data_IF_791521394523
#
_entry.id   IF_791521394523
#
_cell.length_a   1.000
_cell.length_b   1.000
_cell.length_c   1.000
_cell.angle_alpha   90.00
_cell.angle_beta   90.00
_cell.angle_gamma   90.00
#
_symmetry.space_group_name_H-M   'P 1'
#
loop_
_entity.id
_entity.type
_entity.pdbx_description
1 polymer ?
#
# COMPACT_ATOMS: atom_id res chain seq x y z
N UNK A 1 14.96 10.60 -14.34
CA UNK A 1 14.48 9.44 -13.68
C UNK A 1 15.70 9.20 -12.49
N UNK A 2 15.32 9.70 -11.18
CA UNK A 2 16.51 9.07 -9.90
C UNK A 2 16.73 7.90 -10.21
N UNK A 3 18.76 7.66 -9.72
CA UNK A 3 18.75 6.44 -9.61
C UNK A 3 18.35 5.86 -8.36
N UNK A 4 18.37 4.46 -8.86
CA UNK A 4 17.03 4.19 -7.53
C UNK A 4 18.09 3.58 -5.89
N UNK A 5 17.41 4.21 -5.13
CA UNK A 5 18.29 4.71 -3.54
C UNK A 5 18.70 3.03 -3.41
N UNK A 6 19.97 2.33 -2.96
CA UNK A 6 20.70 1.53 -2.87
C UNK A 6 20.04 0.17 -1.69
N UNK A 7 19.75 -0.85 -1.49
CA UNK A 7 19.55 -1.15 -0.16
C UNK A 7 20.75 -1.91 -0.12
N UNK A 8 21.11 -1.30 1.14
CA UNK A 8 22.77 -1.57 1.93
C UNK A 8 22.60 -2.45 3.18
N UNK A 9 21.55 -2.61 3.65
CA UNK A 9 21.12 -3.37 4.83
C UNK A 9 20.02 -4.54 4.48
N UNK A 10 20.51 -5.58 4.40
CA UNK A 10 19.33 -6.70 4.07
C UNK A 10 19.80 -8.11 4.47
N UNK A 11 18.60 -8.56 5.40
CA UNK A 11 19.12 -10.12 6.87
C UNK A 11 19.02 -11.04 5.54
N UNK A 12 17.77 -11.37 4.72
CA UNK A 12 18.12 -12.42 3.45
C UNK A 12 17.93 -11.99 2.11
N UNK A 13 18.85 -11.84 0.95
CA UNK A 13 18.51 -11.45 -0.07
C UNK A 13 19.06 -12.58 -1.14
N UNK A 14 17.92 -12.63 -1.78
CA UNK A 14 17.68 -14.22 -2.90
C UNK A 14 17.98 -13.27 -4.27
N UNK A 15 19.04 -13.74 -5.29
CA UNK A 15 18.98 -13.45 -6.37
C UNK A 15 19.24 -14.69 -6.95
N UNK A 16 19.09 -14.91 -8.64
CA UNK A 16 18.87 -15.99 -9.49
C UNK A 16 19.13 -17.11 -8.42
N UNK A 17 20.41 -17.56 -8.11
CA UNK A 17 21.38 -18.68 -8.25
C UNK A 17 21.93 -18.91 -6.75
N UNK A 18 21.66 -17.39 -5.99
CA UNK A 18 22.92 -16.74 -4.63
C UNK A 18 21.69 -16.90 -3.49
N UNK A 19 21.73 -16.89 -2.25
CA UNK A 19 21.52 -17.13 -1.22
C UNK A 19 22.52 -16.32 -0.46
N UNK A 20 22.18 -14.87 0.04
CA UNK A 20 23.30 -13.82 1.15
C UNK A 20 22.41 -13.78 1.99
N UNK A 21 23.35 -14.05 3.63
CA UNK A 21 22.81 -13.81 4.48
C UNK A 21 23.35 -12.60 5.25
N UNK A 22 22.68 -11.26 5.84
CA UNK A 22 23.48 -10.23 6.16
C UNK A 22 23.68 -10.07 7.73
N UNK A 23 24.69 -10.08 8.03
CA UNK A 23 24.75 -9.50 10.10
C UNK A 23 24.00 -8.91 10.39
N UNK A 24 23.19 -8.06 9.68
CA UNK A 24 22.28 -6.91 10.49
C UNK A 24 20.85 -7.31 11.04
N UNK A 25 20.58 -8.51 10.87
CA UNK A 25 19.35 -9.20 11.72
C UNK A 25 20.08 -10.35 12.11
N UNK A 26 18.93 -11.02 13.03
CA UNK A 26 19.15 -12.32 13.25
C UNK A 26 18.39 -13.07 12.33
N UNK A 27 18.84 -13.98 11.43
CA UNK A 27 18.22 -15.03 10.98
C UNK A 27 18.71 -16.42 11.32
N UNK A 28 17.48 -17.46 11.42
CA UNK A 28 17.50 -18.36 11.84
C UNK A 28 16.49 -19.22 11.17
N UNK A 29 17.20 -20.29 10.33
CA UNK A 29 16.27 -21.02 9.11
C UNK A 29 16.63 -22.60 9.67
N UNK A 30 15.42 -23.50 9.36
CA UNK A 30 15.71 -25.22 8.99
C UNK A 30 16.39 -25.49 7.65
N UNK A 31 16.16 -24.32 6.85
CA UNK A 31 16.65 -24.06 5.14
C UNK A 31 16.14 -23.48 4.34
N UNK A 32 16.90 -22.98 3.86
CA UNK A 32 17.08 -21.35 2.70
C UNK A 32 18.20 -21.96 1.70
N UNK A 33 17.27 -22.26 0.27
CA UNK A 33 17.74 -22.35 -0.97
C UNK A 33 17.36 -21.04 -1.76
N UNK A 34 17.99 -21.07 -3.04
CA UNK A 34 17.69 -19.96 -3.82
C UNK A 34 15.85 -20.01 -4.30
N UNK A 35 15.40 -21.27 -4.27
CA UNK A 35 13.95 -21.48 -4.52
C UNK A 35 12.90 -21.46 -3.42
N UNK A 36 13.29 -21.47 -2.29
CA UNK A 36 12.63 -21.32 -1.07
C UNK A 36 12.97 -21.11 0.24
N UNK A 37 12.89 -21.00 1.26
CA UNK A 37 13.05 -21.08 2.40
C UNK A 37 11.72 -21.47 3.42
N UNK A 38 11.63 -22.10 4.11
CA UNK A 38 10.87 -22.69 5.27
C UNK A 38 11.07 -23.01 7.01
N UNK A 39 10.54 -22.70 8.04
CA UNK A 39 10.60 -22.29 9.16
C UNK A 39 11.59 -21.42 9.63
N UNK A 40 11.70 -20.16 8.52
CA UNK A 40 12.65 -19.02 8.43
C UNK A 40 12.33 -17.96 9.64
N UNK A 41 13.05 -17.64 10.54
CA UNK A 41 12.62 -16.69 11.81
C UNK A 41 13.73 -15.43 11.16
N UNK A 42 12.91 -14.17 11.34
CA UNK A 42 14.21 -12.98 11.35
C UNK A 42 13.89 -11.97 12.32
N UNK A 43 14.65 -11.18 12.93
CA UNK A 43 14.49 -10.68 13.78
C UNK A 43 15.44 -9.73 13.79
N UNK A 44 15.43 -8.22 13.43
CA UNK A 44 15.72 -6.86 13.69
C UNK A 44 15.57 -5.80 14.23
N UNK A 45 16.40 -5.03 14.76
CA UNK A 45 15.97 -3.75 15.57
C UNK A 45 16.54 -2.69 14.89
N UNK A 46 17.70 -2.81 13.96
CA UNK A 46 18.77 -1.66 13.25
C UNK A 46 17.43 -1.16 12.30
N UNK A 47 17.75 0.45 12.06
CA UNK A 47 17.06 0.78 11.22
C UNK A 47 17.28 0.79 9.94
N UNK A 48 16.74 0.93 9.08
CA UNK A 48 16.87 0.48 7.22
C UNK A 48 17.31 -0.95 6.91
N UNK A 49 16.84 -1.99 7.97
CA UNK A 49 16.97 -3.05 7.98
C UNK A 49 15.77 -4.17 6.89
N UNK A 50 16.04 -4.05 5.75
CA UNK A 50 15.37 -5.62 4.92
C UNK A 50 15.20 -6.93 5.55
N UNK A 51 14.12 -7.48 5.60
CA UNK A 51 14.20 -8.63 6.39
C UNK A 51 14.34 -9.89 5.06
N UNK A 52 13.65 -10.12 4.13
CA UNK A 52 13.92 -10.44 2.77
C UNK A 52 13.81 -9.69 1.57
N UNK A 53 14.91 -9.52 0.54
CA UNK A 53 14.31 -9.48 -0.73
C UNK A 53 14.66 -10.27 -1.28
N UNK A 54 14.29 -9.99 -2.69
CA UNK A 54 14.57 -10.73 -3.87
C UNK A 54 13.88 -10.01 -5.20
N UNK A 55 14.89 -10.45 -5.52
CA UNK A 55 15.81 -9.45 -7.22
C UNK A 55 16.13 -10.28 -8.16
N UNK A 56 16.17 -9.04 -9.31
CA UNK A 56 16.14 -9.68 -10.81
C UNK A 56 15.51 -10.74 -10.82
N UNK A 57 15.66 -12.13 -11.79
CA UNK A 57 14.52 -13.09 -11.98
C UNK A 57 14.25 -13.83 -11.22
N UNK A 58 14.51 -14.04 -9.61
CA UNK A 58 14.79 -15.26 -9.03
C UNK A 58 13.00 -15.35 -8.89
N UNK A 59 12.79 -16.92 -8.71
CA UNK A 59 11.46 -17.33 -8.20
C UNK A 59 11.89 -17.36 -6.40
N UNK A 60 11.30 -17.24 -5.87
CA UNK A 60 11.30 -17.59 -3.91
C UNK A 60 9.59 -18.17 -3.73
N UNK A 61 10.08 -19.30 -2.52
CA UNK A 61 8.79 -18.85 -2.20
C UNK A 61 9.41 -19.25 -0.33
N UNK A 62 8.36 -18.32 0.23
CA UNK A 62 8.83 -17.76 2.17
C UNK A 62 7.54 -19.40 2.46
N UNK A 63 8.02 -19.97 2.92
CA UNK A 63 6.68 -21.10 3.67
C UNK A 63 6.74 -21.24 5.46
N UNK A 64 5.53 -20.81 6.17
CA UNK A 64 5.64 -21.35 7.57
C UNK A 64 7.11 -20.45 8.97
N UNK A 65 7.14 -19.27 8.07
CA UNK A 65 7.75 -18.24 8.84
C UNK A 65 7.76 -16.57 9.28
N UNK A 66 8.24 -16.05 10.41
CA UNK A 66 8.27 -15.28 10.87
C UNK A 66 9.06 -13.99 10.24
N UNK A 67 8.74 -12.72 10.20
CA UNK A 67 9.82 -11.54 9.94
C UNK A 67 9.37 -10.42 10.76
N UNK A 68 10.19 -10.35 12.13
CA UNK A 68 9.99 -9.27 13.08
C UNK A 68 11.05 -7.95 13.01
N UNK A 69 10.61 -7.00 12.69
CA UNK A 69 11.57 -5.27 12.36
C UNK A 69 11.04 -4.20 13.44
N UNK A 70 11.93 -3.76 13.99
CA UNK A 70 11.96 -3.01 14.67
C UNK A 70 12.39 -1.36 14.29
N UNK A 71 13.17 -1.45 13.49
CA UNK A 71 13.80 -0.44 13.02
C UNK A 71 12.72 0.33 11.97
N UNK A 72 13.28 1.82 12.10
CA UNK A 72 12.70 2.46 11.46
C UNK A 72 13.17 2.36 9.45
N UNK A 73 12.30 2.76 8.80
CA UNK A 73 12.38 3.20 7.12
C UNK A 73 12.84 4.41 6.27
N UNK A 74 13.33 4.34 5.62
CA UNK A 74 13.68 5.74 5.25
C UNK A 74 13.18 6.26 3.81
N UNK A 75 12.78 5.33 2.78
CA UNK A 75 11.68 5.53 1.63
C UNK A 75 11.01 4.30 1.37
N UNK A 76 9.57 3.98 1.65
CA UNK A 76 9.12 3.23 1.29
C UNK A 76 8.98 2.81 -0.18
N UNK A 77 9.20 3.89 -1.41
CA UNK A 77 8.99 3.72 -3.11
C UNK A 77 10.34 2.94 -2.94
N UNK A 78 11.49 2.72 -2.40
CA UNK A 78 12.84 2.16 -2.40
C UNK A 78 12.47 0.71 -1.79
N UNK A 79 11.35 0.40 -0.96
CA UNK A 79 11.23 -0.63 -0.03
C UNK A 79 12.20 -0.61 1.16
N UNK A 80 12.76 0.33 1.49
CA UNK A 80 13.56 0.02 2.18
C UNK A 80 12.98 -0.08 4.06
N UNK A 81 13.35 -0.70 4.83
CA UNK A 81 13.16 -1.68 6.06
C UNK A 81 11.85 -2.27 5.35
N UNK A 82 11.62 -3.03 4.30
CA UNK A 82 10.42 -3.71 4.35
C UNK A 82 10.39 -5.13 5.02
N UNK A 83 9.57 -5.59 5.56
CA UNK A 83 9.63 -7.43 6.27
C UNK A 83 9.96 -8.37 4.62
N UNK A 84 9.55 -7.78 3.88
CA UNK A 84 9.50 -8.54 2.62
C UNK A 84 9.46 -7.83 1.09
N UNK A 85 10.37 -7.63 -0.04
CA UNK A 85 10.30 -7.03 -0.83
C UNK A 85 10.91 -7.83 -2.04
N UNK A 86 10.06 -7.38 -3.09
CA UNK A 86 10.22 -8.60 -4.38
C UNK A 86 10.27 -6.93 -5.36
N UNK A 87 11.44 -6.90 -6.33
CA UNK A 87 11.66 -6.21 -6.70
C UNK A 87 12.46 -6.41 -8.43
N UNK A 88 12.42 -5.75 -9.49
CA UNK A 88 12.79 -6.02 -10.51
C UNK A 88 12.27 -6.74 -10.92
N UNK A 89 11.99 -7.86 -11.37
CA UNK A 89 11.59 -8.99 -12.30
C UNK A 89 10.91 -9.79 -11.73
N UNK A 90 11.39 -9.81 -10.11
CA UNK A 90 11.40 -11.33 -9.22
C UNK A 90 9.78 -11.91 -8.86
N UNK A 91 9.73 -13.26 -8.91
CA UNK A 91 8.36 -13.72 -7.97
C UNK A 91 8.97 -14.28 -7.05
N UNK A 92 8.17 -13.61 -5.73
CA UNK A 92 8.17 -14.15 -4.43
C UNK A 92 6.58 -14.60 -3.96
N UNK A 93 6.65 -15.56 -3.89
CA UNK A 93 5.19 -16.29 -2.51
C UNK A 93 5.78 -16.28 -1.40
N UNK A 94 4.81 -15.93 -0.62
CA UNK A 94 4.27 -15.95 0.91
C UNK A 94 3.42 -17.42 1.40
N UNK A 95 4.05 -17.73 1.95
CA UNK A 95 2.81 -18.58 2.51
C UNK A 95 2.69 -19.01 3.70
N UNK A 96 1.69 -18.87 4.50
CA UNK A 96 1.59 -18.89 6.13
C UNK A 96 2.75 -17.86 7.14
N UNK A 97 2.80 -17.01 6.28
CA UNK A 97 3.56 -16.06 6.71
C UNK A 97 3.05 -15.27 8.07
N UNK A 98 4.20 -14.63 8.83
CA UNK A 98 3.94 -13.76 10.13
C UNK A 98 5.03 -12.46 9.89
N UNK A 99 4.51 -11.18 8.76
CA UNK A 99 5.63 -10.53 9.37
C UNK A 99 4.98 -9.00 9.86
N UNK A 100 5.53 -8.90 10.96
CA UNK A 100 5.61 -7.53 11.71
C UNK A 100 6.35 -6.65 11.76
N UNK A 101 6.29 -5.31 11.12
CA UNK A 101 7.16 -3.84 11.19
C UNK A 101 6.54 -2.71 12.39
N UNK A 102 7.68 -3.02 12.71
CA UNK A 102 7.30 -1.14 13.94
C UNK A 102 7.95 0.06 13.70
N UNK A 103 8.17 0.18 12.58
CA UNK A 103 9.09 1.46 12.02
C UNK A 103 8.41 2.39 11.36
N UNK A 104 8.50 3.86 11.15
CA UNK A 104 8.13 4.77 10.32
C UNK A 104 8.48 4.25 9.09
N UNK A 105 7.83 4.08 7.90
CA UNK A 105 7.89 3.84 6.77
C UNK A 105 8.50 2.41 6.59
N UNK A 106 8.29 1.75 7.33
CA UNK A 106 8.53 0.20 7.72
C UNK A 106 6.91 -0.54 6.55
N UNK A 107 6.96 -1.31 5.65
CA UNK A 107 6.30 -1.77 5.20
C UNK A 107 6.65 -3.02 5.87
N UNK A 108 5.40 -4.11 5.91
CA UNK A 108 5.21 -5.43 5.73
C UNK A 108 5.98 -6.27 4.62
N UNK A 109 5.59 -5.82 3.39
CA UNK A 109 5.69 -5.92 2.27
C UNK A 109 5.60 -5.23 1.04
N UNK A 110 6.40 -5.15 0.41
CA UNK A 110 6.36 -4.33 -0.62
C UNK A 110 6.74 -5.16 -2.44
N UNK A 111 5.93 -4.58 -3.10
CA UNK A 111 6.47 -5.45 -4.89
C UNK A 111 6.42 -3.95 -5.71
N UNK A 112 7.60 -3.83 -6.48
CA UNK A 112 7.81 -3.02 -7.29
C UNK A 112 8.55 -3.23 -8.94
N UNK A 113 8.49 -2.75 -9.65
CA UNK A 113 8.99 -2.76 -11.01
C UNK A 113 8.32 -3.73 -11.86
N UNK A 114 8.81 -5.06 -12.16
CA UNK A 114 7.96 -6.29 -12.96
C UNK A 114 7.83 -7.30 -11.94
N UNK A 115 7.91 -6.98 -10.68
CA UNK A 115 7.84 -8.18 -10.06
C UNK A 115 5.99 -8.74 -9.62
N UNK A 116 6.28 -10.09 -9.17
CA UNK A 116 5.24 -10.96 -8.92
C UNK A 116 5.20 -11.07 -7.91
N UNK A 117 3.76 -11.27 -6.87
CA UNK A 117 4.05 -11.00 -5.55
C UNK A 117 2.78 -11.70 -5.20
N UNK A 118 2.84 -13.02 -4.42
CA UNK A 118 1.52 -13.63 -4.49
C UNK A 118 1.38 -13.99 -2.61
N UNK A 119 0.67 -13.84 -2.09
CA UNK A 119 0.43 -14.40 -0.47
C UNK A 119 -0.17 -14.95 -0.18
N UNK A 120 -0.37 -15.88 0.68
CA UNK A 120 -1.45 -16.20 0.99
C UNK A 120 -1.55 -17.49 2.73
N UNK A 121 -2.33 -16.36 3.05
CA UNK A 121 -2.77 -17.59 4.66
C UNK A 121 -1.56 -16.91 5.55
N UNK A 122 -1.83 -15.43 5.37
CA UNK A 122 -0.28 -15.08 6.10
C UNK A 122 -0.97 -13.52 7.20
N UNK A 123 -0.33 -13.29 7.96
CA UNK A 123 -0.51 -12.18 8.95
C UNK A 123 0.60 -10.87 8.73
N UNK A 124 -0.14 -10.04 7.82
CA UNK A 124 0.91 -8.71 7.66
C UNK A 124 0.79 -7.32 8.82
N UNK A 125 1.07 -6.93 9.61
CA UNK A 125 0.98 -5.90 10.58
C UNK A 125 2.51 -4.72 9.74
N UNK A 126 1.96 -3.44 9.43
CA UNK A 126 2.81 -2.30 9.96
C UNK A 126 2.32 -1.55 10.83
N UNK A 127 2.95 -1.33 11.99
CA UNK A 127 2.38 -0.72 13.07
C UNK A 127 2.80 1.05 12.77
N UNK A 128 3.81 1.43 11.87
CA UNK A 128 4.23 2.61 12.00
C UNK A 128 5.36 3.04 12.97
N UNK A 129 5.64 4.14 13.01
CA UNK A 129 6.85 4.91 13.78
C UNK A 129 6.23 6.16 14.15
N UNK A 130 7.22 7.02 15.51
CA UNK A 130 7.19 8.71 15.10
C UNK A 130 7.79 8.74 14.29
N UNK A 131 7.58 10.15 13.53
CA UNK A 131 8.57 10.96 12.61
C UNK A 131 9.65 11.41 13.43
N UNK A 132 11.31 11.62 12.57
CA UNK A 132 12.15 11.88 13.27
C UNK A 132 12.00 13.63 13.56
N UNK A 133 13.09 13.71 14.66
CA UNK A 133 12.44 15.18 15.32
C UNK A 133 13.05 16.22 13.71
N UNK A 134 12.20 17.40 13.82
CA UNK A 134 12.71 18.20 12.60
C UNK A 134 12.12 17.87 11.09
N UNK A 135 11.60 16.37 11.12
CA UNK A 135 11.37 15.79 9.65
C UNK A 135 10.24 17.32 9.34
N UNK A 136 10.32 17.70 7.42
CA UNK A 136 9.33 18.93 7.24
C UNK A 136 8.69 17.92 6.18
N UNK A 137 7.26 17.68 5.91
CA UNK A 137 6.31 17.10 5.39
C UNK A 137 7.10 17.72 3.73
N UNK A 138 6.79 16.54 3.13
CA UNK A 138 6.98 16.56 1.78
C UNK A 138 6.59 15.09 0.71
N UNK A 139 5.82 15.71 -0.52
CA UNK A 139 5.23 14.92 -1.03
C UNK A 139 5.92 14.30 -2.01
N UNK A 140 6.01 12.86 -2.28
CA UNK A 140 7.55 12.36 -3.05
C UNK A 140 8.23 11.45 -2.20
N UNK A 141 9.65 11.12 -3.08
CA UNK A 141 10.64 10.14 -2.32
C UNK A 141 11.04 10.95 -1.21
N UNK A 142 11.19 9.79 0.01
CA UNK A 142 11.20 10.55 1.14
C UNK A 142 10.14 11.08 2.30
N UNK A 143 9.20 11.00 1.69
CA UNK A 143 7.65 11.20 2.36
C UNK A 143 7.63 9.99 3.25
N UNK A 144 7.30 10.28 4.48
CA UNK A 144 7.04 9.05 6.00
C UNK A 144 5.78 9.47 6.78
N UNK A 145 4.66 10.26 5.99
CA UNK A 145 3.36 10.69 6.26
C UNK A 145 2.55 10.94 4.73
N UNK A 146 1.47 10.78 5.14
CA UNK A 146 0.45 10.79 3.70
C UNK A 146 0.23 12.04 3.01
N UNK A 147 0.16 12.35 1.73
CA UNK A 147 0.13 13.45 1.53
C UNK A 147 -1.42 14.22 2.00
N UNK A 148 -1.14 15.90 2.66
CA UNK A 148 -1.91 16.54 2.71
C UNK A 148 -3.37 16.27 2.09
N UNK A 149 -3.53 16.31 0.79
CA UNK A 149 -4.68 16.29 -0.09
C UNK A 149 -5.63 15.35 0.69
N UNK A 150 -5.01 14.16 1.08
CA UNK A 150 -5.50 12.66 1.48
C UNK A 150 -6.66 13.12 2.32
N UNK A 151 -6.39 14.06 3.38
CA UNK A 151 -6.73 14.45 5.11
C UNK A 151 -7.00 13.10 6.05
N UNK A 152 -5.82 12.46 5.85
CA UNK A 152 -5.36 11.69 6.36
C UNK A 152 -4.12 11.64 7.77
N UNK A 153 -3.99 10.67 7.96
CA UNK A 153 -2.56 10.20 9.21
C UNK A 153 -2.01 9.44 8.92
N UNK A 154 -0.77 9.11 9.22
CA UNK A 154 -0.19 7.61 9.70
C UNK A 154 1.01 8.12 9.36
N UNK A 155 2.13 6.50 9.07
CA UNK A 155 3.26 6.90 8.88
C UNK A 155 3.76 5.27 8.57
N UNK A 156 3.09 4.49 8.25
CA UNK A 156 3.33 3.25 7.59
C UNK A 156 2.23 2.88 6.56
N UNK A 157 2.55 2.42 5.43
CA UNK A 157 1.73 1.48 4.78
C UNK A 157 1.79 -0.22 4.88
N UNK A 158 1.17 -1.16 5.22
CA UNK A 158 1.54 -2.11 5.42
C UNK A 158 1.76 -3.01 4.10
N UNK A 159 1.25 -2.76 3.02
CA UNK A 159 1.80 -3.27 1.80
C UNK A 159 1.44 -2.07 0.80
N UNK A 160 2.66 -2.28 0.23
CA UNK A 160 2.88 -1.36 -1.40
C UNK A 160 3.24 -1.98 -2.78
N UNK A 161 2.60 -2.06 -3.87
CA UNK A 161 2.37 -2.66 -4.89
C UNK A 161 2.95 -1.07 -5.92
N UNK A 162 4.10 -1.14 -6.53
CA UNK A 162 4.23 -0.03 -7.55
C UNK A 162 4.98 0.06 -8.82
N UNK A 163 4.79 0.72 -9.81
CA UNK A 163 5.33 0.24 -11.27
C UNK A 163 4.18 -0.34 -11.70
N UNK A 164 5.07 -1.93 -12.27
CA UNK A 164 3.82 -2.59 -13.25
C UNK A 164 4.39 -3.81 -12.23
N UNK A 165 4.15 -4.25 -11.38
CA UNK A 165 4.13 -5.03 -10.34
C UNK A 165 2.94 -6.14 -9.92
N UNK A 166 2.80 -7.52 -10.00
CA UNK A 166 1.33 -7.63 -9.76
C UNK A 166 1.05 -8.23 -8.52
N UNK A 167 0.48 -8.13 -7.45
CA UNK A 167 0.21 -8.49 -5.99
C UNK A 167 -1.20 -9.16 -5.89
N UNK A 168 -1.45 -10.85 -5.39
CA UNK A 168 -2.51 -11.23 -4.93
C UNK A 168 -1.97 -12.08 -3.78
N UNK A 169 -3.32 -11.44 -2.91
CA UNK A 169 -3.51 -11.69 -1.42
C UNK A 169 -4.78 -12.54 -1.24
N UNK A 170 -4.30 -14.01 -0.99
CA UNK A 170 -5.37 -14.67 0.04
C UNK A 170 -5.89 -15.16 1.32
N UNK A 171 -6.54 -15.15 1.61
CA UNK A 171 -6.86 -15.47 3.12
C UNK A 171 -6.05 -14.96 3.82
N UNK A 172 -5.83 -13.60 4.11
CA UNK A 172 -4.72 -12.67 4.87
C UNK A 172 -5.54 -12.29 5.56
N UNK A 173 -4.79 -11.78 6.83
CA UNK A 173 -5.22 -10.69 7.80
C UNK A 173 -4.19 -9.84 7.59
N UNK A 174 -4.61 -8.36 7.04
CA UNK A 174 -3.67 -7.67 6.78
C UNK A 174 -4.18 -5.79 7.87
N UNK A 175 -3.28 -5.65 8.37
CA UNK A 175 -3.07 -4.19 9.47
C UNK A 175 -2.77 -3.58 9.88
N UNK A 176 -2.72 -2.13 9.61
CA UNK A 176 -2.61 -1.02 9.56
C UNK A 176 -2.41 -0.56 10.52
N UNK A 177 -1.57 0.51 11.76
CA UNK A 177 -1.87 1.26 12.29
C UNK A 177 -2.38 2.40 12.19
N UNK A 178 -2.00 2.99 10.75
CA UNK A 178 -2.56 4.03 10.06
C UNK A 178 -1.99 4.51 8.85
N UNK A 179 -2.35 5.46 7.95
CA UNK A 179 -1.80 5.25 6.69
C UNK A 179 -2.72 4.73 5.67
N UNK A 180 -1.96 3.54 5.72
CA UNK A 180 -2.59 2.41 4.72
C UNK A 180 -2.29 1.07 4.73
N UNK A 181 -3.99 0.50 4.19
CA UNK A 181 -3.00 -1.22 4.10
C UNK A 181 -3.05 -2.23 3.17
N UNK A 182 -4.38 -2.04 1.94
CA UNK A 182 -3.33 -1.91 0.83
C UNK A 182 -2.81 -0.78 -0.36
N UNK A 183 -1.95 -0.74 -0.45
CA UNK A 183 -1.78 0.59 -1.23
C UNK A 183 -0.83 0.03 -2.40
N UNK A 184 -1.21 1.03 -3.68
CA UNK A 184 -1.11 0.86 -5.14
C UNK A 184 0.12 2.28 -5.35
N UNK A 185 1.34 2.62 -5.61
CA UNK A 185 2.14 3.77 -5.78
C UNK A 185 2.68 3.77 -6.92
N UNK A 186 2.72 4.95 -7.90
CA UNK A 186 3.65 5.19 -9.21
C UNK A 186 3.09 3.87 -10.26
N UNK A 187 2.18 4.21 -9.97
CA UNK A 187 1.44 3.04 -11.35
C UNK A 187 1.46 3.29 -12.34
N UNK A 188 1.99 2.43 -13.12
CA UNK A 188 2.48 1.86 -14.82
C UNK A 188 1.71 0.59 -15.25
N UNK A 189 0.19 0.58 -14.85
CA UNK A 189 -0.47 -0.51 -14.89
C UNK A 189 -0.53 -2.02 -13.39
N UNK A 190 0.02 -1.08 -12.64
CA UNK A 190 0.15 -2.45 -11.24
C UNK A 190 -1.56 -2.82 -10.73
N UNK A 191 -1.39 -4.12 -10.33
CA UNK A 191 -2.19 -5.01 -10.13
C UNK A 191 -2.86 -5.62 -9.06
N UNK A 192 -3.76 -5.00 -7.92
CA UNK A 192 -3.70 -5.70 -6.85
C UNK A 192 -5.39 -6.16 -6.71
N UNK A 193 -4.93 -7.30 -6.30
CA UNK A 193 -6.24 -8.46 -5.87
C UNK A 193 -5.86 -8.87 -4.65
N UNK A 194 -7.25 -8.56 -3.99
CA UNK A 194 -7.48 -9.45 -2.60
C UNK A 194 -8.48 -10.29 -2.25
N UNK A 195 -8.18 -11.46 -1.99
CA UNK A 195 -9.44 -12.46 -2.39
C UNK A 195 -9.47 -12.63 -0.33
N UNK A 196 -11.14 -12.73 -0.12
CA UNK A 196 -11.11 -13.62 1.05
C UNK A 196 -10.56 -13.20 2.44
N UNK A 197 -10.56 -12.03 2.49
CA UNK A 197 -9.27 -11.55 3.68
C UNK A 197 -9.88 -10.91 4.50
N UNK A 198 -8.81 -10.08 5.89
CA UNK A 198 -9.66 -9.13 6.37
C UNK A 198 -8.41 -8.02 6.27
N UNK A 199 -9.31 -7.07 6.36
CA UNK A 199 -8.07 -5.46 5.86
C UNK A 199 -8.82 -4.80 7.66
N UNK A 200 -7.83 -4.44 8.40
CA UNK A 200 -7.57 -3.70 9.68
C UNK A 200 -6.67 -2.41 9.32
N UNK A 201 -7.69 -1.38 9.32
CA UNK A 201 -6.73 0.01 9.92
C UNK A 201 -7.29 1.11 10.91
N UNK A 202 -6.47 1.08 11.90
CA UNK A 202 -6.89 1.31 12.73
C UNK A 202 -7.25 2.59 13.05
N UNK A 203 -5.92 3.45 12.99
CA UNK A 203 -6.47 4.83 13.02
C UNK A 203 -6.52 5.68 11.94
N UNK A 204 -6.23 6.79 11.57
CA UNK A 204 -6.18 7.49 10.31
C UNK A 204 -5.81 6.37 8.86
N UNK A 205 -6.68 6.94 8.15
CA UNK A 205 -6.31 6.02 6.80
C UNK A 205 -7.03 5.35 6.04
N UNK A 206 -6.71 4.69 5.01
CA UNK A 206 -7.16 3.62 4.03
C UNK A 206 -7.12 2.13 4.22
N UNK A 207 -8.57 1.55 3.73
CA UNK A 207 -8.18 -0.01 3.45
C UNK A 207 -7.43 -0.17 2.15
N UNK A 208 -7.83 0.40 1.09
CA UNK A 208 -7.29 0.33 -0.25
C UNK A 208 -7.00 1.40 -0.97
N UNK A 209 -5.72 1.77 -2.07
CA UNK A 209 -5.85 2.86 -2.60
C UNK A 209 -5.12 2.50 -3.84
N UNK A 210 -5.88 2.94 -5.05
CA UNK A 210 -5.69 2.60 -6.60
C UNK A 210 -5.33 4.04 -6.96
N UNK A 211 -3.70 4.16 -7.09
CA UNK A 211 -3.35 4.95 -7.50
C UNK A 211 -3.54 5.01 -9.13
N UNK A 212 -2.80 6.60 -9.66
CA UNK A 212 -2.87 6.87 -11.12
C UNK A 212 -2.26 5.66 -12.36
N UNK A 213 -3.15 4.95 -13.27
CA UNK A 213 -2.91 3.94 -13.74
C UNK A 213 -2.67 2.38 -12.86
N UNK A 214 -3.40 2.29 -11.68
CA UNK A 214 -3.45 1.31 -11.14
C UNK A 214 -5.02 0.55 -11.08
N UNK A 215 -4.77 -0.70 -10.91
CA UNK A 215 -6.41 -1.86 -11.08
C UNK A 215 -6.44 -2.24 -9.35
N UNK A 216 -7.02 -2.27 -8.94
CA UNK A 216 -7.70 -2.77 -7.65
C UNK A 216 -8.72 -3.39 -7.11
N UNK A 217 -8.54 -4.51 -6.92
CA UNK A 217 -9.76 -5.29 -6.63
C UNK A 217 -9.81 -6.04 -5.27
N UNK A 218 -11.01 -6.09 -4.52
CA UNK A 218 -11.02 -6.75 -3.14
C UNK A 218 -12.09 -8.03 -3.49
N UNK A 219 -12.14 -9.05 -3.38
CA UNK A 219 -13.32 -9.77 -3.45
C UNK A 219 -13.58 -10.64 -1.90
N UNK A 220 -14.85 -10.71 -1.69
CA UNK A 220 -15.27 -11.61 -0.73
C UNK A 220 -14.53 -11.22 0.75
N UNK A 221 -13.84 -10.04 1.00
CA UNK A 221 -13.35 -9.32 1.83
C UNK A 221 -14.08 -8.36 2.72
N UNK A 222 -13.81 -8.46 4.25
CA UNK A 222 -14.01 -7.56 5.51
C UNK A 222 -12.76 -6.75 5.37
N UNK A 223 -13.49 -4.63 5.76
CA UNK A 223 -12.54 -4.32 5.91
C UNK A 223 -13.33 -3.37 7.16
N UNK A 224 -12.69 -3.00 8.42
CA UNK A 224 -12.58 -2.04 9.52
C UNK A 224 -11.91 -0.99 9.56
N UNK A 225 -12.13 0.14 9.09
CA UNK A 225 -11.06 1.07 9.02
C UNK A 225 -11.80 2.71 9.29
N UNK A 226 -10.65 3.12 9.91
CA UNK A 226 -10.97 4.70 10.52
C UNK A 226 -11.58 5.20 9.96
N UNK A 227 -11.07 6.17 8.54
CA UNK A 227 -10.99 7.10 7.50
C UNK A 227 -11.97 6.10 5.83
N UNK A 228 -11.30 5.72 4.73
CA UNK A 228 -11.78 5.16 3.98
C UNK A 228 -11.61 3.82 3.71
N UNK A 229 -12.69 3.62 3.25
CA UNK A 229 -12.97 1.74 2.61
C UNK A 229 -11.70 1.80 1.47
N UNK A 230 -11.70 2.34 0.43
CA UNK A 230 -10.82 2.79 -0.65
C UNK A 230 -10.67 3.69 -1.23
N UNK A 231 -9.71 4.10 -1.15
CA UNK A 231 -9.20 6.00 -2.17
C UNK A 231 -9.01 5.31 -3.60
N UNK A 232 -9.70 6.13 -4.57
CA UNK A 232 -9.06 6.20 -6.08
C UNK A 232 -8.33 7.36 -6.20
N UNK A 233 -7.33 7.26 -6.97
CA UNK A 233 -6.67 8.30 -7.15
C UNK A 233 -6.14 8.89 -8.41
N UNK A 234 -6.76 9.77 -9.05
CA UNK A 234 -6.91 10.01 -10.88
C UNK A 234 -7.17 9.08 -11.72
N UNK A 235 -6.73 8.53 -13.04
CA UNK A 235 -6.99 7.58 -13.57
C UNK A 235 -7.00 6.11 -13.40
N UNK A 236 -8.00 5.85 -12.64
CA UNK A 236 -7.48 4.20 -11.53
C UNK A 236 -8.65 3.45 -11.39
N UNK A 237 -8.26 2.06 -11.10
CA UNK A 237 -9.61 1.27 -11.04
C UNK A 237 -9.62 0.59 -9.60
N UNK A 238 -10.95 0.84 -8.85
CA UNK A 238 -11.68 0.40 -7.84
C UNK A 238 -12.51 -0.63 -7.75
N UNK A 239 -12.45 -1.86 -7.73
CA UNK A 239 -13.26 -2.78 -7.60
C UNK A 239 -13.77 -3.30 -6.25
N UNK A 240 -15.12 -3.68 -5.84
CA UNK A 240 -15.17 -4.25 -4.86
C UNK A 240 -16.62 -4.94 -4.50
N UNK A 241 -16.00 -6.71 -4.87
CA UNK A 241 -17.31 -7.63 -4.73
C UNK A 241 -17.44 -8.37 -3.66
N UNK A 242 -18.66 -8.28 -3.30
CA UNK A 242 -19.13 -8.97 -1.91
C UNK A 242 -18.27 -8.59 -0.46
N UNK A 243 -18.02 -7.21 -0.71
CA UNK A 243 -16.93 -6.80 0.36
C UNK A 243 -17.89 -6.38 1.69
N UNK A 244 -17.59 -6.44 2.52
CA UNK A 244 -18.35 -6.17 4.16
C UNK A 244 -17.25 -4.70 4.60
N UNK A 245 -17.56 -3.93 4.87
CA UNK A 245 -16.90 -2.81 5.07
C UNK A 245 -17.79 -2.03 5.97
N UNK A 246 -17.37 -1.53 7.05
CA UNK A 246 -17.29 -0.25 8.22
C UNK A 246 -16.33 0.58 8.18
N UNK A 247 -16.39 1.67 7.68
CA UNK A 247 -15.64 3.08 7.39
C UNK A 247 -16.20 4.15 8.42
N UNK A 248 -15.38 4.41 9.15
CA UNK A 248 -15.64 5.77 10.15
C UNK A 248 -15.25 7.01 9.47
N UNK A 249 -15.32 7.14 8.00
CA UNK A 249 -15.18 7.85 7.06
C UNK A 249 -16.19 8.03 6.20
N UNK A 250 -15.49 8.07 4.97
CA UNK A 250 -16.31 7.43 3.85
C UNK A 250 -16.02 6.31 3.60
N UNK A 251 -17.11 5.45 2.31
CA UNK A 251 -16.75 4.20 2.06
C UNK A 251 -15.62 4.10 0.88
N UNK A 252 -15.67 5.33 0.26
CA UNK A 252 -14.59 5.28 -1.09
C UNK A 252 -14.26 7.39 -1.23
N UNK A 253 -13.40 7.20 -1.17
CA UNK A 253 -12.66 9.05 -1.70
C UNK A 253 -12.37 8.64 -3.29
N UNK A 254 -12.75 9.45 -4.27
CA UNK A 254 -12.22 9.58 -5.39
C UNK A 254 -11.92 10.78 -5.52
N UNK A 255 -10.34 11.39 -6.07
CA UNK A 255 -9.82 12.81 -6.49
C UNK A 255 -8.86 12.16 -7.43
N UNK A 256 -8.58 13.47 -8.05
CA UNK A 256 -7.41 13.64 -9.05
C UNK A 256 -6.46 13.91 -8.52
N UNK A 257 -5.25 13.29 -8.78
CA UNK A 257 -3.86 13.45 -8.33
C UNK A 257 -2.83 14.94 -9.51
N UNK A 258 -3.21 14.46 -10.46
CA UNK A 258 -2.80 15.68 -11.57
C UNK A 258 -3.27 16.68 -12.17
N UNK A 259 -4.71 16.85 -11.79
CA UNK A 259 -6.13 17.93 -11.53
C UNK A 259 -6.04 17.86 -13.20
N UNK A 260 -5.59 16.98 -13.64
CA UNK A 260 -6.39 17.20 -15.13
C UNK A 260 -7.56 16.83 -15.54
N UNK A 261 -8.57 17.21 -15.82
CA UNK A 261 -9.82 17.07 -16.29
C UNK A 261 -10.32 16.37 -17.39
N UNK A 262 -9.48 15.39 -18.21
CA UNK A 262 -9.43 14.15 -18.77
C UNK A 262 -9.26 12.93 -17.60
N UNK A 263 -8.66 12.75 -16.68
CA UNK A 263 -8.35 11.97 -15.41
C UNK A 263 -10.01 11.55 -14.90
N UNK A 264 -10.24 9.91 -15.42
CA UNK A 264 -11.75 9.36 -14.76
C UNK A 264 -11.22 7.95 -14.07
N UNK A 265 -11.68 8.17 -12.91
CA UNK A 265 -11.73 7.14 -11.81
C UNK A 265 -12.94 6.21 -12.33
N UNK A 266 -12.47 5.26 -12.16
CA UNK A 266 -13.45 3.58 -12.64
C UNK A 266 -13.86 3.29 -10.73
N UNK A 267 -15.45 3.08 -10.33
CA UNK A 267 -15.50 2.36 -9.25
C UNK A 267 -16.67 1.68 -9.39
N UNK A 268 -16.11 0.25 -9.20
CA UNK A 268 -17.25 -0.80 -9.14
C UNK A 268 -17.34 -1.28 -7.60
N UNK A 269 -19.01 -1.39 -7.75
CA UNK A 269 -19.84 -1.59 -6.18
C UNK A 269 -20.52 -2.96 -6.62
N UNK A 270 -20.25 -4.03 -6.45
CA UNK A 270 -20.78 -5.21 -6.16
C UNK A 270 -21.21 -6.31 -5.46
N UNK A 271 -22.44 -6.49 -5.03
CA UNK A 271 -22.34 -7.28 -3.70
C UNK A 271 -21.92 -6.81 -2.53
N UNK A 272 -22.19 -7.49 -1.59
CA UNK A 272 -22.30 -7.29 -0.24
C UNK A 272 -22.66 -5.98 0.70
N UNK A 273 -21.92 -5.32 1.50
CA UNK A 273 -22.65 -4.43 2.48
C UNK A 273 -21.30 -3.19 3.08
N UNK A 274 -21.92 -2.05 2.60
CA UNK A 274 -20.76 -1.12 2.94
C UNK A 274 -21.46 -0.06 3.93
N UNK A 275 -21.31 0.14 4.86
CA UNK A 275 -21.20 1.15 6.05
C UNK A 275 -20.17 2.41 5.92
N UNK A 276 -20.73 3.53 6.30
CA UNK A 276 -19.94 4.62 6.38
C UNK A 276 -20.90 5.68 7.48
N UNK A 277 -19.59 6.18 7.78
CA UNK A 277 -20.51 7.62 9.34
C UNK A 277 -20.73 8.77 8.23
N UNK A 278 -19.85 8.99 7.31
CA UNK A 278 -19.89 9.87 6.55
C UNK A 278 -20.68 9.73 4.92
N UNK A 279 -20.68 10.92 4.04
CA UNK A 279 -20.87 10.39 2.65
C UNK A 279 -20.61 8.82 2.51
N UNK A 280 -21.20 8.39 1.71
CA UNK A 280 -20.48 6.44 1.01
C UNK A 280 -19.38 7.05 0.35
N UNK A 281 -19.91 7.87 -0.97
CA UNK A 281 -18.90 8.08 -2.02
C UNK A 281 -18.54 9.47 -1.66
N UNK A 282 -17.39 10.01 -1.63
CA UNK A 282 -16.57 11.41 -1.80
C UNK A 282 -16.05 11.82 -3.17
N UNK A 283 -16.43 12.28 -3.99
CA UNK A 283 -15.53 12.64 -5.17
C UNK A 283 -15.20 13.99 -5.47
N UNK A 284 -13.71 14.34 -5.01
CA UNK A 284 -13.00 15.68 -5.12
C UNK A 284 -12.20 16.00 -6.31
N UNK A 285 -12.61 17.16 -7.55
CA UNK A 285 -11.78 17.26 -8.54
C UNK A 285 -12.11 16.47 -8.95
N UNK A 286 -12.12 15.25 -9.63
CA UNK A 286 -12.12 14.23 -10.48
C UNK A 286 -13.83 13.78 -10.84
N UNK A 287 -13.30 13.46 -12.76
CA UNK A 287 -14.53 12.86 -13.42
C UNK A 287 -14.31 11.17 -12.57
N UNK A 288 -15.37 10.51 -12.06
CA UNK A 288 -15.85 9.05 -12.00
C UNK A 288 -16.68 8.59 -12.93
N UNK A 289 -16.45 7.01 -13.20
CA UNK A 289 -17.50 6.00 -13.38
C UNK A 289 -17.47 5.43 -12.39
N UNK A 290 -19.06 5.43 -11.74
CA UNK A 290 -19.74 4.86 -10.48
C UNK A 290 -20.37 3.93 -11.27
N UNK A 291 -20.66 2.65 -11.10
CA UNK A 291 -20.96 1.32 -10.80
C UNK A 291 -21.46 0.89 -9.64
N UNK A 292 -22.86 0.70 -9.19
CA UNK A 292 -23.62 0.05 -8.41
C UNK A 292 -24.38 -0.72 -8.18
N UNK A 293 -24.27 -2.39 -7.91
CA UNK A 293 -24.96 -3.29 -8.37
C UNK A 293 -25.14 -4.67 -6.96
N UNK A 294 -26.32 -4.39 -6.65
CA UNK A 294 -26.76 -5.46 -5.71
C UNK A 294 -25.87 -4.78 -4.12
N UNK A 295 -25.74 -4.69 -4.10
CA UNK A 295 -24.96 -3.31 -2.59
C UNK A 295 -25.82 -3.11 -2.15
N UNK A 296 -25.70 -3.30 -0.24
CA UNK A 296 -26.12 -2.27 0.30
C UNK A 296 -25.49 -1.65 1.00
N UNK A 297 -25.27 -0.03 0.42
CA UNK A 297 -24.99 1.04 1.02
C UNK A 297 -25.59 1.89 1.65
N UNK A 298 -24.70 2.17 2.74
CA UNK A 298 -25.56 3.12 3.61
C UNK A 298 -24.10 4.28 4.41
N UNK A 299 -24.74 5.67 4.61
CA UNK A 299 -24.28 6.60 5.04
C UNK A 299 -25.29 7.16 6.34
N UNK A 300 -24.24 7.12 7.70
CA UNK A 300 -24.99 7.05 8.91
C UNK A 300 -25.42 9.08 8.60
N UNK A 301 -24.77 9.84 7.33
CA UNK A 301 -24.71 10.99 7.47
C UNK A 301 -26.19 10.98 6.42
N UNK A 302 -26.72 10.23 6.40
CA UNK A 302 -27.48 10.34 4.76
C UNK A 302 -27.02 10.58 3.73
N UNK A 303 -25.83 10.96 3.52
CA UNK A 303 -25.29 11.41 2.13
C UNK A 303 -24.59 10.04 0.84
N UNK A 304 -25.19 9.64 0.34
CA UNK A 304 -24.38 8.59 -0.77
C UNK A 304 -23.78 9.11 -1.35
N UNK A 305 -23.47 10.21 -2.46
CA UNK A 305 -22.77 10.72 -3.31
C UNK A 305 -22.53 12.31 -2.72
N UNK A 306 -21.48 12.59 -2.12
CA UNK A 306 -21.33 14.11 -2.04
C UNK A 306 -20.19 14.83 -2.71
N UNK A 307 -20.25 15.38 -3.83
CA UNK A 307 -19.12 16.54 -4.64
C UNK A 307 -19.04 17.56 -3.93
N UNK A 308 -18.08 17.58 -2.88
CA UNK A 308 -17.83 19.25 -2.15
C UNK A 308 -17.25 20.08 -3.15
N UNK A 309 -17.76 21.26 -3.32
CA UNK A 309 -17.49 22.58 -3.94
C UNK A 309 -15.85 22.45 -4.32
N UNK A 310 -15.50 22.43 -5.17
CA UNK A 310 -14.01 22.47 -6.10
C UNK A 310 -13.20 23.54 -4.78
N UNK A 311 -12.31 22.68 -4.48
CA UNK A 311 -11.51 23.24 -3.08
C UNK A 311 -10.53 24.60 -4.11
N UNK A 312 -10.74 25.32 -3.91
CA UNK A 312 -9.89 26.43 -4.07
C UNK A 312 -8.56 26.03 -4.33
N UNK A 313 -8.17 25.90 -5.29
CA UNK A 313 -7.27 26.10 -5.96
C UNK A 313 -6.05 26.02 -4.64
N UNK A 314 -4.98 24.86 -4.15
CA UNK A 314 -4.55 25.05 -3.20
C UNK A 314 -3.42 26.47 -3.26
N UNK A 315 -3.27 27.39 -2.80
CA UNK A 315 -2.45 28.85 -3.12
C UNK A 315 -1.18 28.57 -2.61
N UNK A 316 -0.70 28.18 -4.06
CA UNK A 316 0.89 27.80 -4.12
C UNK A 316 1.57 27.72 -2.22
N UNK A 317 1.66 26.61 -2.66
CA UNK A 317 3.37 26.38 -1.63
C UNK A 317 4.27 25.70 -2.61
N UNK A 318 5.42 27.37 -2.22
CA UNK A 318 6.34 27.21 -3.26
C UNK A 318 7.25 26.11 -3.84
N UNK A 319 7.13 25.62 -4.50
CA UNK A 319 8.01 24.64 -4.99
C UNK A 319 7.94 24.53 -6.39
N UNK A 320 8.21 25.68 -7.15
CA UNK A 320 8.34 26.04 -8.77
C UNK A 320 9.23 26.79 -9.50
N UNK A 321 10.35 26.08 -9.22
CA UNK A 321 11.81 26.91 -10.09
C UNK A 321 11.74 26.65 -11.34
N UNK A 322 10.67 26.75 -12.25
CA UNK A 322 10.99 26.82 -13.87
C UNK A 322 9.79 28.00 -13.88
N UNK A 323 9.89 28.40 -15.59
CA UNK A 323 9.25 29.91 -15.55
C UNK A 323 7.65 29.45 -16.45
N UNK A 324 8.22 28.11 -16.86
CA UNK A 324 6.79 27.77 -17.75
C UNK A 324 5.89 26.76 -17.14
N UNK A 325 5.45 26.74 -16.25
CA UNK A 325 4.16 25.87 -15.28
C UNK A 325 3.28 26.40 -15.50
N UNK A 326 2.36 26.52 -16.97
CA UNK A 326 1.13 26.97 -16.82
C UNK A 326 0.01 26.26 -16.40
N UNK A 327 -0.51 26.65 -15.06
CA UNK A 327 -1.37 26.22 -14.29
C UNK A 327 -2.54 25.46 -15.59
N UNK A 328 -2.88 24.42 -15.27
CA UNK A 328 -4.22 23.76 -16.23
C UNK A 328 -5.19 23.17 -14.94
N UNK A 329 -6.41 24.15 -14.88
CA UNK A 329 -7.06 23.49 -13.96
C UNK A 329 -8.12 22.46 -14.55
#
# INVERSE_FOLDING_TARGET
MMAPEPLTRIALAIDEAHVKRGAVARVQARSVTPEGGRQVRIVGTADQVNGLVVQGRARFTLADSTIDLAGKGKNDFAGIAAGALAKDDAALTLRRVTIVTRGIVSSAVTATDRSTLHVQHARLVAMGGAAPSGYVRRIGPGMMEPPTPLGIVGTARTTLVMGSAHATYDRCHIEADGWGAMSTDAARGATLVVNDSRIVVRRSGYGAYADNGASVTLNRSVLDVATFGGVIAGQATLAMNDVTSLSRGNTVMIHSVMGSGTERATLTLEGGALASTNAAILVKSANADITIKRTRLRADNGDLLLRPPAWPCPARERTCAKPDCRATC
#
